data_IF_666458692751
#
_entry.id   IF_666458692751
#
_cell.length_a   1.000
_cell.length_b   1.000
_cell.length_c   1.000
_cell.angle_alpha   90.00
_cell.angle_beta   90.00
_cell.angle_gamma   90.00
#
_symmetry.space_group_name_H-M   'P 1'
#
loop_
_entity.id
_entity.type
_entity.pdbx_description
1 polymer ?
#
# COMPACT_ATOMS: atom_id res chain seq x y z
N UNK A 1 8.95 3.20 25.09
CA UNK A 1 7.38 2.82 25.58
C UNK A 1 6.79 2.92 24.32
N UNK A 2 6.44 2.06 23.73
CA UNK A 2 5.63 2.04 22.09
C UNK A 2 3.70 2.34 22.37
N UNK A 3 3.40 2.98 21.71
CA UNK A 3 2.08 3.42 21.91
C UNK A 3 1.12 2.28 21.00
N UNK A 4 1.01 1.00 21.55
CA UNK A 4 0.14 -0.11 20.64
C UNK A 4 -0.92 0.69 20.22
N UNK A 5 -1.04 0.43 19.10
CA UNK A 5 -2.58 1.03 18.26
C UNK A 5 -3.78 0.51 18.95
N UNK A 6 -3.69 -0.58 19.62
CA UNK A 6 -4.51 -0.33 20.80
C UNK A 6 -5.12 0.42 22.03
N UNK A 7 -3.76 1.25 22.32
CA UNK A 7 -3.61 2.63 23.31
C UNK A 7 -4.52 3.50 22.27
N UNK A 8 -4.04 3.91 21.39
CA UNK A 8 -4.20 4.61 20.23
C UNK A 8 -6.39 4.86 20.16
N UNK A 9 -6.72 3.37 19.87
CA UNK A 9 -7.60 3.47 19.86
C UNK A 9 -8.42 3.20 21.32
N UNK A 10 -8.09 3.30 22.78
CA UNK A 10 -8.97 3.52 23.76
C UNK A 10 -8.72 4.88 24.10
N UNK A 11 -7.34 5.63 23.76
CA UNK A 11 -7.11 7.03 24.53
C UNK A 11 -8.06 7.97 24.07
N UNK A 12 -8.84 8.03 22.64
CA UNK A 12 -9.81 8.60 21.96
C UNK A 12 -11.88 8.41 22.54
N UNK A 13 -11.63 7.16 23.55
CA UNK A 13 -12.68 7.32 23.44
C UNK A 13 -14.01 6.67 22.59
N UNK A 14 -13.13 5.63 21.66
CA UNK A 14 -14.09 4.61 20.57
C UNK A 14 -14.85 3.79 21.02
N UNK A 15 -15.47 3.56 21.90
CA UNK A 15 -16.39 3.02 22.54
C UNK A 15 -17.79 2.86 21.89
N UNK A 16 -17.83 2.75 20.32
CA UNK A 16 -19.29 2.38 19.40
C UNK A 16 -18.96 1.81 18.27
N UNK A 17 -19.69 0.55 18.11
CA UNK A 17 -19.12 -0.01 16.95
C UNK A 17 -18.60 -0.11 15.41
N UNK A 18 -17.36 -0.09 15.94
CA UNK A 18 -16.78 -0.14 14.73
C UNK A 18 -16.19 -1.61 14.40
N UNK A 19 -15.83 -1.51 13.26
CA UNK A 19 -15.05 -3.08 12.78
C UNK A 19 -13.78 -2.92 12.45
N UNK A 20 -12.48 -2.84 13.18
CA UNK A 20 -11.77 -2.98 12.73
C UNK A 20 -11.12 -4.64 11.97
N UNK A 21 -10.72 -3.87 10.62
CA UNK A 21 -10.25 -5.46 9.94
C UNK A 21 -9.15 -5.07 8.58
N UNK A 22 -8.14 -5.88 9.06
CA UNK A 22 -7.13 -6.36 8.40
C UNK A 22 -5.90 -5.54 8.50
N UNK A 23 -4.90 -6.23 8.20
CA UNK A 23 -3.36 -6.05 8.34
C UNK A 23 -2.84 -6.68 7.16
N UNK A 24 -2.12 -5.88 6.41
CA UNK A 24 -1.71 -6.04 5.01
C UNK A 24 -0.06 -6.12 6.29
N UNK A 25 0.54 -7.24 5.67
CA UNK A 25 2.06 -7.54 6.19
C UNK A 25 2.67 -6.11 6.52
N UNK A 26 2.25 -5.32 5.65
CA UNK A 26 3.05 -3.93 5.40
C UNK A 26 2.53 -2.38 5.50
N UNK A 27 1.16 -2.24 5.50
CA UNK A 27 0.48 -0.99 6.08
C UNK A 27 -0.78 -1.40 6.63
N UNK A 28 -0.81 -1.24 7.95
CA UNK A 28 -2.19 -1.59 8.27
C UNK A 28 -2.89 -0.07 8.20
N UNK A 29 -4.36 -0.64 7.18
CA UNK A 29 -4.94 0.27 7.11
C UNK A 29 -6.39 -0.25 7.72
N UNK A 30 -6.73 0.79 8.42
CA UNK A 30 -8.52 0.76 9.33
C UNK A 30 -9.53 1.34 9.11
N UNK A 31 -10.56 0.97 8.78
CA UNK A 31 -11.82 1.69 8.09
C UNK A 31 -12.83 2.46 9.07
N UNK A 32 -13.32 3.56 8.93
CA UNK A 32 -14.20 3.98 10.15
C UNK A 32 -15.22 5.19 9.89
N UNK A 33 -16.25 4.64 9.46
CA UNK A 33 -17.50 5.61 9.22
C UNK A 33 -17.46 6.28 8.32
N UNK A 34 -16.68 5.97 6.87
CA UNK A 34 -16.75 6.68 5.51
C UNK A 34 -15.02 6.97 5.32
N UNK A 35 -14.14 7.14 6.70
CA UNK A 35 -13.01 7.44 7.13
C UNK A 35 -12.47 5.82 6.56
N UNK A 36 -10.70 6.33 6.01
CA UNK A 36 -10.28 4.90 6.06
C UNK A 36 -8.35 5.83 7.31
N UNK A 37 -8.28 5.16 8.50
CA UNK A 37 -7.40 5.45 9.06
C UNK A 37 -6.12 5.13 8.42
N UNK A 38 -4.52 5.23 8.69
CA UNK A 38 -3.50 4.74 7.68
C UNK A 38 -2.28 5.07 8.78
N UNK A 39 -1.33 4.20 9.28
CA UNK A 39 -0.33 4.06 9.91
C UNK A 39 0.58 3.81 8.85
N UNK A 40 1.65 4.05 8.24
CA UNK A 40 2.48 3.42 7.74
C UNK A 40 4.08 3.06 8.32
N UNK A 41 4.23 1.67 8.48
CA UNK A 41 5.28 1.11 9.14
C UNK A 41 5.90 0.66 8.46
N UNK A 42 7.41 0.90 8.73
CA UNK A 42 8.00 0.69 7.55
C UNK A 42 9.13 -0.32 7.75
N UNK A 43 8.64 -1.86 8.29
CA UNK A 43 9.12 -3.37 8.50
C UNK A 43 7.97 -4.19 8.00
N UNK A 44 8.19 -5.36 7.23
CA UNK A 44 7.29 -6.62 7.35
C UNK A 44 6.79 -7.02 8.54
N UNK A 45 5.72 -6.82 8.88
CA UNK A 45 5.52 -7.10 9.86
C UNK A 45 5.58 -8.84 10.48
N UNK A 46 6.72 -8.97 11.14
CA UNK A 46 6.84 -9.83 12.02
C UNK A 46 6.14 -10.05 13.26
N UNK A 47 4.72 -10.83 13.36
CA UNK A 47 4.04 -10.88 14.57
C UNK A 47 3.41 -9.80 15.29
N UNK A 48 2.49 -9.39 15.01
CA UNK A 48 1.51 -8.94 16.63
C UNK A 48 0.46 -10.17 16.62
N UNK A 49 0.79 -10.27 18.16
CA UNK A 49 -0.16 -11.70 18.16
C UNK A 49 -1.65 -11.05 18.29
N UNK A 50 -2.58 -12.18 18.36
CA UNK A 50 -3.89 -11.65 18.61
C UNK A 50 -5.01 -10.87 16.90
N UNK A 51 -4.38 -11.28 16.52
CA UNK A 51 -5.98 -11.25 14.49
C UNK A 51 -5.89 -12.60 14.43
N UNK A 52 -7.12 -12.91 14.39
CA UNK A 52 -7.20 -13.78 13.73
C UNK A 52 -7.54 -13.89 12.40
N UNK A 53 -6.08 -14.50 11.45
CA UNK A 53 -6.10 -14.91 10.66
C UNK A 53 -6.59 -16.08 10.08
N UNK A 54 -7.37 -14.92 8.99
CA UNK A 54 -8.58 -15.66 8.37
C UNK A 54 -7.62 -16.28 6.98
N UNK A 55 -7.89 -17.63 7.52
CA UNK A 55 -6.69 -18.64 6.31
C UNK A 55 -7.41 -18.34 5.06
N UNK A 56 -6.48 -18.06 4.21
CA UNK A 56 -7.08 -18.17 2.42
C UNK A 56 -7.01 -16.68 1.61
N UNK A 57 -6.68 -15.60 2.39
CA UNK A 57 -7.00 -14.32 1.46
C UNK A 57 -5.31 -13.37 2.03
N UNK A 58 -4.55 -13.89 0.90
CA UNK A 58 -3.13 -12.24 0.83
C UNK A 58 -4.23 -11.24 0.32
N UNK A 59 -5.51 -11.40 -0.14
CA UNK A 59 -5.82 -10.37 -0.98
C UNK A 59 -6.99 -9.72 -0.37
N UNK A 60 -7.30 -8.06 0.00
CA UNK A 60 -8.48 -7.38 0.40
C UNK A 60 -9.00 -6.63 -0.03
N UNK A 61 -10.09 -7.19 -0.77
CA UNK A 61 -11.72 -6.26 -1.06
C UNK A 61 -12.52 -5.59 -0.32
N UNK A 62 -12.43 -4.07 -0.10
CA UNK A 62 -13.40 -3.47 0.79
C UNK A 62 -14.54 -2.75 0.34
N UNK A 63 -15.58 -2.91 -0.22
CA UNK A 63 -16.87 -1.83 -0.33
C UNK A 63 -16.93 -0.92 0.44
N UNK A 64 -16.57 0.35 0.55
CA UNK A 64 -17.13 1.20 1.79
C UNK A 64 -18.29 1.96 1.38
N UNK A 65 -18.84 2.12 0.40
CA UNK A 65 -20.18 2.50 0.46
C UNK A 65 -20.63 2.20 -0.84
N UNK A 66 -21.63 2.45 -1.43
CA UNK A 66 -22.32 2.40 -3.06
C UNK A 66 -21.40 2.85 -3.98
N UNK A 67 -20.71 4.01 -3.67
CA UNK A 67 -19.53 5.57 -4.19
C UNK A 67 -18.38 4.74 -4.48
N UNK A 68 -17.74 3.78 -3.13
CA UNK A 68 -16.45 3.72 -2.94
C UNK A 68 -16.40 2.27 -2.43
N UNK A 69 -14.99 1.89 -3.09
CA UNK A 69 -14.30 0.71 -3.68
C UNK A 69 -12.49 1.00 -2.91
N UNK A 70 -12.65 0.06 -1.90
CA UNK A 70 -10.70 0.15 -1.26
C UNK A 70 -10.23 -1.14 -1.90
N UNK A 71 -9.17 -1.12 -2.70
CA UNK A 71 -8.55 -2.64 -2.98
C UNK A 71 -7.05 -2.34 -2.06
N UNK A 72 -6.81 -3.18 -1.74
CA UNK A 72 -6.07 -3.71 -0.86
C UNK A 72 -4.66 -4.77 -1.34
N UNK A 73 -3.53 -4.38 -2.44
CA UNK A 73 -2.86 -5.10 -2.71
C UNK A 73 -1.37 -5.45 -1.92
N UNK A 74 -1.17 -7.00 -1.85
CA UNK A 74 -0.35 -7.36 -1.37
C UNK A 74 1.13 -7.07 -2.23
N UNK A 75 1.52 -6.56 -2.34
CA UNK A 75 2.62 -6.18 -3.19
C UNK A 75 4.01 -7.18 -2.81
N UNK A 76 4.14 -8.41 -1.17
CA UNK A 76 4.94 -8.92 -1.15
C UNK A 76 4.08 -10.14 -1.35
N UNK A 77 3.32 -10.61 -2.21
CA UNK A 77 2.83 -11.90 -3.09
C UNK A 77 4.09 -12.51 -3.49
N UNK A 78 4.70 -12.16 -4.35
CA UNK A 78 6.37 -12.63 -5.01
C UNK A 78 7.19 -11.83 -4.69
N UNK A 79 7.76 -11.95 -3.13
CA UNK A 79 8.63 -11.71 -2.05
C UNK A 79 9.77 -12.60 -1.50
N UNK A 80 10.84 -11.96 -1.63
CA UNK A 80 11.64 -13.06 -0.50
C UNK A 80 11.74 -13.01 0.72
N UNK A 81 11.02 -12.13 1.28
CA UNK A 81 10.38 -11.71 2.95
C UNK A 81 9.39 -11.81 3.15
N UNK A 82 8.31 -11.89 2.38
CA UNK A 82 6.80 -12.64 2.71
C UNK A 82 6.28 -13.73 2.91
N UNK A 83 7.51 -14.42 2.78
CA UNK A 83 6.94 -15.71 2.62
C UNK A 83 7.85 -16.80 3.51
N UNK A 84 7.56 -17.74 4.11
CA UNK A 84 8.40 -19.19 4.43
C UNK A 84 9.39 -19.27 3.59
N UNK A 85 10.89 -19.76 3.81
CA UNK A 85 12.08 -19.69 2.94
C UNK A 85 11.57 -20.58 2.06
N UNK A 86 11.10 -21.87 2.48
CA UNK A 86 11.00 -22.75 1.44
C UNK A 86 9.77 -22.89 0.65
N UNK A 87 9.10 -21.94 0.61
CA UNK A 87 7.47 -21.51 -0.20
C UNK A 87 7.95 -21.00 -1.86
N UNK A 88 7.30 -21.85 -2.48
CA UNK A 88 7.23 -21.71 -4.14
C UNK A 88 7.55 -19.99 -4.56
N UNK A 89 7.02 -19.28 -3.63
CA UNK A 89 6.64 -18.02 -3.95
C UNK A 89 8.39 -16.71 -3.31
N UNK A 90 8.56 -17.33 -2.11
CA UNK A 90 10.00 -17.29 -1.99
C UNK A 90 10.86 -17.47 -3.21
N UNK A 91 10.91 -18.75 -3.52
CA UNK A 91 11.88 -19.68 -4.37
C UNK A 91 12.30 -18.57 -5.54
N UNK A 92 10.45 -18.27 -6.22
CA UNK A 92 10.66 -17.56 -7.62
C UNK A 92 11.05 -16.45 -7.13
N UNK A 93 11.02 -15.48 -5.94
CA UNK A 93 11.20 -14.11 -5.98
C UNK A 93 12.95 -14.22 -5.84
N UNK A 94 13.33 -15.27 -5.01
CA UNK A 94 15.17 -15.12 -5.18
C UNK A 94 15.70 -15.65 -6.42
N UNK A 95 15.06 -15.90 -7.37
CA UNK A 95 15.49 -16.63 -8.85
C UNK A 95 15.29 -15.79 -9.45
N UNK A 96 13.98 -14.33 -9.45
CA UNK A 96 13.67 -13.08 -10.10
C UNK A 96 15.26 -12.07 -9.53
N UNK A 97 15.30 -12.16 -8.26
CA UNK A 97 16.62 -11.31 -8.09
C UNK A 97 17.81 -11.88 -8.13
N UNK A 98 18.15 -12.96 -8.17
CA UNK A 98 19.00 -13.11 -9.20
C UNK A 98 19.94 -13.38 -9.89
N UNK A 99 18.55 -13.04 -11.38
CA UNK A 99 18.76 -12.69 -12.29
C UNK A 99 18.89 -11.21 -12.38
N UNK A 100 18.21 -10.31 -11.68
CA UNK A 100 18.41 -9.16 -12.13
C UNK A 100 19.06 -8.04 -11.47
N UNK A 101 19.64 -8.09 -9.93
CA UNK A 101 20.48 -7.67 -9.04
C UNK A 101 21.88 -8.60 -8.81
N UNK A 102 22.49 -7.83 -9.76
CA UNK A 102 24.20 -8.53 -9.86
C UNK A 102 24.67 -8.34 -8.15
N UNK A 103 24.26 -7.92 -7.15
CA UNK A 103 24.76 -7.92 -5.89
C UNK A 103 24.91 -9.23 -5.28
N UNK A 104 25.86 -9.71 -4.44
CA UNK A 104 25.43 -11.04 -3.27
C UNK A 104 24.70 -10.07 -2.33
N UNK A 105 24.87 -8.88 -1.81
CA UNK A 105 23.58 -8.51 -0.56
C UNK A 105 22.37 -7.78 -1.68
N UNK A 106 21.51 -8.99 -2.00
CA UNK A 106 20.25 -8.57 -2.80
C UNK A 106 19.62 -6.92 -2.47
N UNK A 107 19.93 -6.48 -1.07
CA UNK A 107 19.20 -5.29 -0.88
C UNK A 107 19.82 -4.17 -1.49
N UNK A 108 21.57 -4.30 -1.87
CA UNK A 108 22.31 -2.85 -2.37
C UNK A 108 21.88 -3.06 -3.67
N UNK A 109 21.35 -1.34 -4.03
CA UNK A 109 21.50 -0.87 -5.40
C UNK A 109 22.47 -0.47 -6.16
N UNK A 110 23.86 -0.85 -5.89
CA UNK A 110 24.94 -0.72 -6.42
C UNK A 110 25.08 -1.42 -8.18
N UNK A 111 25.43 -0.45 -8.72
CA UNK A 111 25.48 -1.08 -10.43
C UNK A 111 23.88 -0.95 -10.89
N UNK A 112 23.15 -1.02 -10.31
CA UNK A 112 21.80 -1.16 -10.55
C UNK A 112 21.23 0.45 -11.16
N UNK A 113 20.55 0.76 -12.74
CA UNK A 113 20.64 1.80 -13.21
C UNK A 113 19.02 2.40 -13.25
N UNK A 114 18.75 3.64 -13.43
CA UNK A 114 17.19 4.00 -13.46
C UNK A 114 16.41 3.41 -12.58
N UNK A 115 15.22 2.84 -13.70
CA UNK A 115 14.29 1.99 -12.60
C UNK A 115 14.61 0.37 -12.15
N UNK A 116 15.47 0.15 -13.05
CA UNK A 116 16.38 -0.86 -12.21
C UNK A 116 16.88 -1.37 -11.01
N UNK A 117 16.85 -0.18 -10.32
CA UNK A 117 17.34 0.15 -8.81
C UNK A 117 16.00 -0.27 -7.76
N UNK A 118 14.98 -1.04 -7.90
CA UNK A 118 13.70 -1.30 -8.10
C UNK A 118 13.93 -2.87 -7.42
N UNK A 119 15.35 -3.68 -8.26
CA UNK A 119 14.83 -5.05 -7.55
C UNK A 119 15.74 -5.37 -6.58
N UNK A 120 15.28 -5.33 -5.29
CA UNK A 120 15.88 -5.01 -4.08
C UNK A 120 15.08 -6.04 -3.01
N UNK A 121 15.70 -6.83 -2.38
CA UNK A 121 15.22 -7.99 -1.28
C UNK A 121 13.93 -7.62 -0.65
N UNK A 122 14.14 -6.43 0.19
CA UNK A 122 13.46 -5.59 0.55
C UNK A 122 11.82 -4.83 -0.03
N UNK A 123 11.81 -5.52 -1.53
CA UNK A 123 10.59 -5.38 -2.51
C UNK A 123 9.93 -6.55 -3.07
N UNK A 124 9.15 -6.52 -3.45
CA UNK A 124 8.05 -7.66 -3.85
C UNK A 124 7.34 -7.07 -5.30
N UNK A 125 6.83 -8.02 -5.66
CA UNK A 125 5.88 -8.25 -6.89
C UNK A 125 4.65 -8.33 -6.38
N UNK A 126 3.23 -8.20 -7.02
CA UNK A 126 1.92 -8.88 -7.43
C UNK A 126 1.90 -9.71 -8.37
N UNK A 127 1.46 -10.78 -8.29
CA UNK A 127 1.50 -12.11 -8.67
C UNK A 127 0.40 -12.40 -9.78
N UNK A 128 0.47 -12.97 -10.84
CA UNK A 128 -0.37 -12.90 -11.68
C UNK A 128 -2.05 -13.45 -11.13
N UNK A 129 -2.32 -14.34 -10.10
CA UNK A 129 -3.49 -14.28 -9.67
C UNK A 129 -3.98 -13.17 -9.21
N UNK A 130 -3.06 -12.53 -8.22
CA UNK A 130 -4.05 -10.99 -8.20
C UNK A 130 -4.18 -10.06 -9.04
N UNK A 131 -3.21 -10.41 -9.96
CA UNK A 131 -3.45 -9.18 -11.04
C UNK A 131 -4.93 -9.30 -12.06
N UNK A 132 -5.10 -10.77 -12.35
CA UNK A 132 -6.41 -11.17 -12.86
C UNK A 132 -7.55 -10.74 -11.62
N UNK A 133 -7.26 -10.78 -10.58
CA UNK A 133 -8.12 -10.65 -9.48
C UNK A 133 -8.60 -8.89 -9.34
N UNK A 134 -7.53 -8.30 -9.48
CA UNK A 134 -7.62 -6.77 -9.80
C UNK A 134 -8.24 -6.43 -10.98
N UNK A 135 -8.11 -7.34 -12.14
CA UNK A 135 -8.82 -6.68 -13.51
C UNK A 135 -9.98 -6.57 -13.24
N UNK A 136 -10.82 -8.17 -12.07
CA UNK A 136 -11.94 -8.09 -12.27
C UNK A 136 -12.90 -7.06 -11.23
N UNK A 137 -12.08 -6.87 -10.33
CA UNK A 137 -12.72 -6.25 -9.23
C UNK A 137 -12.26 -4.14 -10.11
N UNK A 138 -11.74 -3.86 -10.28
CA UNK A 138 -11.93 -2.80 -11.83
C UNK A 138 -12.98 -2.79 -12.51
N UNK A 139 -13.26 -3.74 -13.05
CA UNK A 139 -14.62 -3.96 -13.90
C UNK A 139 -16.02 -3.95 -13.31
N UNK A 140 -15.94 -4.74 -12.47
CA UNK A 140 -17.16 -4.69 -11.76
C UNK A 140 -17.32 -3.35 -10.87
N UNK A 141 -16.48 -2.45 -10.20
CA UNK A 141 -16.45 -1.00 -9.58
C UNK A 141 -16.57 -0.29 -11.07
N UNK A 142 -16.42 -0.56 -11.98
CA UNK A 142 -16.77 0.43 -13.38
C UNK A 142 -18.25 -0.23 -13.61
N UNK A 143 -18.60 -1.20 -13.79
CA UNK A 143 -19.81 -1.83 -13.59
C UNK A 143 -21.11 -0.99 -12.72
N UNK A 144 -20.24 -1.02 -11.50
CA UNK A 144 -21.20 -0.04 -10.65
C UNK A 144 -20.90 1.18 -10.35
N UNK A 145 -20.57 2.39 -11.05
CA UNK A 145 -20.27 3.63 -11.13
C UNK A 145 -19.12 3.75 -9.79
N UNK A 146 -18.42 2.79 -9.09
CA UNK A 146 -18.05 3.29 -8.04
C UNK A 146 -16.23 3.91 -8.35
N UNK A 147 -15.99 4.85 -7.59
CA UNK A 147 -14.51 5.28 -7.48
C UNK A 147 -13.58 4.23 -6.45
N UNK A 148 -12.55 3.65 -7.03
CA UNK A 148 -11.68 2.86 -6.84
C UNK A 148 -10.52 3.66 -6.28
N UNK A 149 -9.83 3.17 -4.93
CA UNK A 149 -8.44 4.04 -3.79
C UNK A 149 -7.84 2.66 -3.55
N UNK A 150 -6.50 2.00 -4.45
CA UNK A 150 -5.92 1.44 -4.44
C UNK A 150 -4.76 1.75 -3.66
N UNK A 151 -5.22 0.57 -2.46
CA UNK A 151 -3.46 0.56 -1.39
C UNK A 151 -2.85 -0.45 -1.38
N UNK A 152 -1.44 -0.19 -1.15
CA UNK A 152 -0.33 -0.92 -2.05
C UNK A 152 0.62 -0.51 -0.90
N UNK A 153 1.56 -1.32 -0.07
CA UNK A 153 2.54 -1.14 0.63
C UNK A 153 3.89 -0.61 -0.25
N UNK A 154 3.98 -0.95 -1.48
CA UNK A 154 4.71 -0.80 -2.19
C UNK A 154 4.38 0.63 -3.18
N UNK A 155 5.26 1.83 -3.37
CA UNK A 155 5.04 2.66 -4.67
C UNK A 155 4.47 1.90 -5.97
N UNK A 156 3.83 2.90 -6.81
CA UNK A 156 3.41 2.60 -8.08
C UNK A 156 3.59 3.57 -8.97
N UNK A 157 4.50 4.12 -8.85
CA UNK A 157 4.36 5.67 -9.43
C UNK A 157 5.78 6.36 -9.29
N UNK A 158 6.88 5.86 -10.02
CA UNK A 158 8.30 6.41 -9.62
C UNK A 158 8.44 7.54 -9.81
N UNK A 159 7.51 8.99 -9.61
CA UNK A 159 7.52 9.98 -9.55
C UNK A 159 7.03 10.94 -8.00
N UNK A 160 6.30 9.66 -7.30
CA UNK A 160 5.57 9.64 -5.86
C UNK A 160 6.76 8.98 -4.83
N UNK A 161 7.98 8.08 -5.53
CA UNK A 161 8.95 7.32 -4.72
C UNK A 161 10.60 7.25 -5.46
N UNK A 162 10.99 7.26 -4.34
CA UNK A 162 12.53 7.36 -5.02
C UNK A 162 12.18 5.70 -5.68
N UNK A 163 13.67 5.25 -6.52
CA UNK A 163 13.43 4.03 -7.69
C UNK A 163 13.84 2.76 -6.97
N UNK A 164 14.24 2.73 -5.73
CA UNK A 164 14.60 1.83 -4.74
C UNK A 164 13.80 1.45 -4.30
N UNK A 165 12.53 2.10 -4.14
CA UNK A 165 11.12 1.46 -3.12
C UNK A 165 10.17 1.46 -4.04
N UNK A 166 10.69 1.04 -5.16
CA UNK A 166 8.97 0.44 -6.30
C UNK A 166 9.01 -0.60 -6.37
N UNK A 167 7.09 -1.11 -6.47
CA UNK A 167 6.96 -2.81 -6.79
C UNK A 167 7.91 -2.73 -8.12
N UNK A 168 8.25 -4.38 -7.97
CA UNK A 168 8.93 -4.87 -8.85
C UNK A 168 8.53 -4.77 -10.14
N UNK A 169 7.18 -4.89 -9.98
CA UNK A 169 6.32 -4.98 -11.40
C UNK A 169 5.15 -3.95 -11.30
N UNK A 170 5.47 -2.83 -10.65
CA UNK A 170 4.58 -1.90 -10.71
C UNK A 170 3.58 -1.31 -12.51
N UNK A 171 4.67 -1.68 -13.29
CA UNK A 171 4.17 -1.43 -14.46
C UNK A 171 3.35 -2.35 -15.13
N UNK A 172 3.24 -3.62 -14.72
CA UNK A 172 2.45 -4.63 -15.04
C UNK A 172 0.60 -4.76 -14.09
N UNK A 173 1.29 -3.87 -13.09
CA UNK A 173 -0.15 -3.43 -11.67
C UNK A 173 -0.84 -2.00 -12.52
N UNK A 174 0.31 -1.19 -13.02
CA UNK A 174 -0.50 -0.28 -13.59
C UNK A 174 -0.92 -0.39 -14.42
N UNK A 175 -0.40 -1.23 -15.58
CA UNK A 175 -1.21 -1.46 -16.71
C UNK A 175 -2.77 -2.18 -16.59
N UNK A 176 -2.75 -2.79 -15.88
CA UNK A 176 -4.62 -3.19 -15.28
C UNK A 176 -5.07 -1.77 -15.14
N UNK A 177 -4.45 -1.26 -13.86
CA UNK A 177 -5.06 0.05 -13.35
C UNK A 177 -5.67 1.09 -14.28
N UNK A 178 -4.87 0.97 -15.31
CA UNK A 178 -5.16 2.56 -16.58
C UNK A 178 -5.93 1.83 -17.45
N UNK A 179 -6.79 0.64 -17.19
CA UNK A 179 -7.79 0.41 -18.11
C UNK A 179 -8.79 0.50 -17.81
N UNK A 180 -9.28 1.07 -16.74
CA UNK A 180 -10.30 1.76 -15.74
C UNK A 180 -10.15 3.13 -15.23
N UNK A 181 -11.29 4.26 -15.89
CA UNK A 181 -11.40 5.39 -15.40
C UNK A 181 -11.88 5.75 -13.96
N UNK A 182 -11.97 4.31 -13.36
CA UNK A 182 -12.86 4.31 -11.56
C UNK A 182 -11.66 4.58 -10.69
N UNK A 183 -10.68 4.02 -10.95
CA UNK A 183 -9.17 4.26 -10.21
C UNK A 183 -9.11 5.86 -9.55
N UNK A 184 -8.78 6.61 -8.59
CA UNK A 184 -8.93 7.62 -8.12
C UNK A 184 -7.72 8.20 -8.15
N UNK A 185 -7.02 7.04 -6.88
CA UNK A 185 -5.97 7.64 -6.21
C UNK A 185 -5.23 5.88 -6.10
N UNK A 186 -3.55 6.34 -5.78
CA UNK A 186 -3.30 5.10 -5.15
C UNK A 186 -2.28 5.68 -3.88
N UNK A 187 -2.63 4.84 -2.79
CA UNK A 187 -1.94 5.17 -1.53
C UNK A 187 -0.71 3.76 -1.37
N UNK A 188 0.58 4.40 -1.29
CA UNK A 188 1.31 3.78 -0.41
C UNK A 188 1.90 4.02 0.77
N UNK A 189 3.68 3.45 0.61
CA UNK A 189 4.46 3.61 1.98
C UNK A 189 5.44 2.87 1.42
N UNK A 190 6.28 2.54 2.27
CA UNK A 190 7.60 2.23 2.04
C UNK A 190 8.56 2.86 2.20
N UNK A 191 8.76 4.12 0.87
CA UNK A 191 9.53 5.05 1.02
C UNK A 191 8.89 6.22 2.12
N UNK A 192 10.12 6.45 3.21
CA UNK A 192 10.03 7.19 4.22
C UNK A 192 9.90 8.75 4.32
N UNK A 193 10.26 9.01 3.23
CA UNK A 193 10.15 10.40 2.93
C UNK A 193 8.70 10.52 2.46
N UNK A 194 8.12 10.19 1.55
CA UNK A 194 6.77 10.43 1.34
C UNK A 194 6.73 10.93 -0.31
N UNK A 195 5.50 11.29 -0.80
CA UNK A 195 5.69 11.99 -1.96
C UNK A 195 4.39 11.77 -2.68
N UNK A 196 4.44 12.49 -3.93
CA UNK A 196 3.04 12.69 -4.59
C UNK A 196 3.22 13.08 -5.52
N UNK A 197 2.47 12.02 -6.39
CA UNK A 197 2.77 12.44 -8.28
C UNK A 197 0.89 12.12 -8.59
N UNK A 198 0.56 12.54 -9.98
CA UNK A 198 -0.55 12.89 -10.56
C UNK A 198 0.28 12.08 -11.61
N UNK A 199 -0.18 10.43 -12.68
CA UNK A 199 -0.06 10.15 -13.71
C UNK A 199 -0.62 10.60 -14.92
N UNK A 200 -0.17 10.31 -15.93
CA UNK A 200 -1.30 10.43 -17.33
C UNK A 200 -2.22 10.60 -17.44
N UNK A 201 -3.14 9.56 -16.53
CA UNK A 201 -4.25 9.08 -16.87
C UNK A 201 -5.07 9.85 -15.51
N UNK A 202 -4.73 10.72 -14.62
CA UNK A 202 -4.89 11.60 -13.99
C UNK A 202 -5.49 11.23 -12.44
N UNK A 203 -4.56 9.90 -12.78
CA UNK A 203 -4.19 8.92 -11.33
C UNK A 203 -3.50 9.69 -10.41
N UNK A 204 -3.94 9.88 -8.49
CA UNK A 204 -3.21 10.48 -7.77
C UNK A 204 -2.45 9.45 -7.19
N UNK A 205 -1.11 9.68 -7.05
CA UNK A 205 0.17 8.58 -6.03
C UNK A 205 0.57 9.51 -5.01
N UNK A 206 0.09 9.02 -3.48
CA UNK A 206 0.32 9.05 -2.51
C UNK A 206 1.19 8.05 -1.91
N UNK A 207 2.45 9.03 -1.39
CA UNK A 207 3.30 8.04 -0.78
C UNK A 207 3.02 8.69 0.41
N UNK A 208 2.87 7.86 2.20
CA UNK A 208 2.74 8.31 2.82
C UNK A 208 4.03 8.38 3.74
N UNK A 209 4.44 9.25 4.66
CA UNK A 209 5.50 9.70 5.32
C UNK A 209 5.45 8.32 6.59
N UNK A 210 6.56 7.68 6.54
CA UNK A 210 7.10 6.58 7.71
C UNK A 210 7.48 7.23 9.25
N UNK A 211 6.02 6.76 10.24
CA UNK A 211 6.71 7.02 11.63
C UNK A 211 7.96 6.07 11.82
N UNK A 212 9.03 5.80 11.21
CA UNK A 212 9.99 5.18 11.88
C UNK A 212 10.95 6.26 12.10
N UNK A 213 10.67 7.37 11.20
CA UNK A 213 11.65 8.19 10.99
C UNK A 213 11.03 9.78 11.92
N UNK A 214 10.33 9.70 13.11
CA UNK A 214 9.68 10.72 14.19
C UNK A 214 10.81 10.80 14.78
N UNK A 215 11.28 11.90 14.89
CA UNK A 215 11.91 11.94 16.12
C UNK A 215 11.55 11.51 17.74
N UNK A 216 12.02 10.70 18.68
CA UNK A 216 11.53 10.49 20.12
C UNK A 216 10.39 11.58 20.50
N UNK A 217 9.23 10.78 20.54
CA UNK A 217 8.18 11.84 21.15
C UNK A 217 7.17 12.52 20.04
N UNK A 218 7.64 11.77 18.72
CA UNK A 218 6.16 12.33 17.69
C UNK A 218 6.11 11.16 16.73
N UNK A 219 5.20 11.41 15.84
CA UNK A 219 4.80 9.91 15.51
C UNK A 219 4.66 10.50 13.73
N UNK A 220 4.01 9.57 13.01
CA UNK A 220 3.90 10.31 11.35
C UNK A 220 2.09 8.79 11.19
N UNK A 221 0.55 9.77 11.42
CA UNK A 221 -0.25 9.07 11.17
C UNK A 221 -1.18 10.13 10.61
N UNK A 222 -2.47 9.68 9.78
CA UNK A 222 -3.57 10.39 9.58
C UNK A 222 -4.53 8.96 8.67
N UNK A 223 -5.72 9.99 8.40
CA UNK A 223 -6.62 9.56 8.11
C UNK A 223 -7.63 10.18 6.63
N UNK A 224 -8.07 9.77 5.66
CA UNK A 224 -8.55 9.71 4.80
C UNK A 224 -9.78 10.10 4.61
N UNK A 225 -10.74 11.06 4.11
CA UNK A 225 -12.28 11.28 4.06
C UNK A 225 -12.30 11.39 2.40
N UNK A 226 -13.52 10.48 2.22
CA UNK A 226 -13.41 10.15 0.81
C UNK A 226 -15.23 11.11 0.82
N UNK A 227 -15.16 12.11 -1.16
CA UNK A 227 -16.22 12.76 -0.96
C UNK A 227 -16.43 12.12 -2.65
N UNK A 228 -17.18 12.84 -3.10
CA UNK A 228 -17.70 12.57 -4.52
C UNK A 228 -16.66 12.86 -5.44
N UNK A 229 -16.09 14.70 -5.01
CA UNK A 229 -15.12 15.17 -5.85
C UNK A 229 -13.57 15.02 -5.43
N UNK A 230 -13.53 14.47 -4.54
CA UNK A 230 -12.04 14.46 -3.99
C UNK A 230 -11.82 13.77 -2.90
N UNK A 231 -10.49 13.45 -2.49
CA UNK A 231 -10.08 12.72 -1.60
C UNK A 231 -9.16 13.21 -0.65
N UNK A 232 -10.01 13.53 1.11
CA UNK A 232 -8.94 14.84 1.68
C UNK A 232 -8.25 13.71 2.85
N UNK A 233 -6.94 13.91 2.94
CA UNK A 233 -6.02 13.54 3.76
C UNK A 233 -5.82 14.25 5.31
N UNK A 234 -5.76 13.76 5.88
CA UNK A 234 -5.34 15.14 7.29
C UNK A 234 -4.37 13.87 7.78
N UNK A 235 -3.12 14.02 7.66
CA UNK A 235 -1.81 13.96 8.44
C UNK A 235 -1.71 14.68 9.64
N UNK A 236 -1.51 13.87 10.54
CA UNK A 236 -0.76 14.38 11.87
C UNK A 236 0.74 14.42 12.03
N UNK A 237 1.49 15.38 12.60
CA UNK A 237 3.34 15.22 13.03
C UNK A 237 3.73 15.21 11.52
N UNK A 238 4.32 14.53 11.35
CA UNK A 238 5.22 14.03 9.98
C UNK A 238 4.63 14.25 8.72
N UNK A 239 3.17 13.63 8.38
CA UNK A 239 2.26 13.19 7.80
C UNK A 239 2.16 14.30 7.24
N UNK A 240 1.98 15.12 6.00
CA UNK A 240 1.73 16.00 5.29
C UNK A 240 0.28 15.90 5.27
N UNK A 241 -0.71 16.56 5.28
CA UNK A 241 -2.07 16.91 4.92
C UNK A 241 -2.37 17.32 3.35
N UNK A 242 -3.18 16.38 2.30
CA UNK A 242 -3.59 17.03 1.35
C UNK A 242 -4.64 16.75 1.10
N UNK A 243 -4.73 17.72 -0.20
CA UNK A 243 -6.61 17.41 -0.91
C UNK A 243 -5.93 16.67 -2.16
N UNK A 244 -6.71 15.95 -2.35
CA UNK A 244 -6.56 15.31 -3.31
C UNK A 244 -7.80 15.60 -4.64
N UNK A 245 -7.97 16.69 -5.96
CA UNK A 245 -9.27 17.03 -6.40
C UNK A 245 -9.22 15.69 -7.85
N UNK A 246 -10.46 15.39 -8.06
CA UNK A 246 -10.75 14.40 -9.04
C UNK A 246 -10.42 15.14 -10.26
N UNK A 247 -10.42 14.77 -11.04
CA UNK A 247 -10.24 15.69 -12.38
C UNK A 247 -11.69 15.30 -13.45
N UNK A 248 -12.66 15.59 -13.56
CA UNK A 248 -14.13 15.51 -14.25
C UNK A 248 -13.80 14.14 -15.52
#
# INVERSE_FOLDING_TARGET
MFCSPANLAREEGFASKRKLLYVSRALPVYFLNDSIKFMAFAYPLQCIPNIQKKENLSECLYTMSEEYRIVVLDGYDISAIGWPKDHEKTLKALNFLQERNPNSDKNSPNGLVGLQRRFLMFNGAVGKEQLEWLDHVLQDATNSNQKVVVCCHLPLDPGAATKEALLWNYDEVMYVIHRYNCVKACLAGHDHKGGHSVDSHGIHHRVLEAALECPPGTDAFGWVNLFDDRLQLSGADRMESQEIVFSC
#
